data_IF_348789822919
#
_entry.id   IF_348789822919
#
_cell.length_a   1.000
_cell.length_b   1.000
_cell.length_c   1.000
_cell.angle_alpha   90.00
_cell.angle_beta   90.00
_cell.angle_gamma   90.00
#
_symmetry.space_group_name_H-M   'P 1'
#
loop_
_entity.id
_entity.type
_entity.pdbx_description
1 polymer ?
#
# COMPACT_ATOMS: atom_id res chain seq x y z
N UNK A 1 34.33 3.69 -8.44
CA UNK A 1 32.87 3.42 -8.74
C UNK A 1 31.66 4.21 -8.47
N UNK A 2 31.14 5.02 -9.49
CA UNK A 2 29.72 5.65 -9.12
C UNK A 2 28.80 5.25 -9.62
N UNK A 3 28.32 4.08 -8.47
CA UNK A 3 26.79 3.81 -8.33
C UNK A 3 26.01 5.11 -8.30
N UNK A 4 25.50 5.86 -9.43
CA UNK A 4 24.45 6.78 -9.74
C UNK A 4 22.99 6.57 -8.84
N UNK A 5 23.18 7.26 -7.60
CA UNK A 5 21.99 6.70 -6.71
C UNK A 5 21.43 7.82 -7.86
N UNK A 6 20.04 7.18 -7.97
CA UNK A 6 18.83 7.64 -8.55
C UNK A 6 18.17 8.50 -7.60
N UNK A 7 18.41 9.59 -8.20
CA UNK A 7 17.56 10.50 -7.44
C UNK A 7 16.11 10.54 -7.46
N UNK A 8 15.38 9.44 -7.14
CA UNK A 8 14.43 9.47 -7.23
C UNK A 8 13.14 10.85 -6.63
N UNK A 9 13.07 11.74 -7.62
CA UNK A 9 11.97 12.60 -7.17
C UNK A 9 11.07 12.12 -6.58
N UNK A 10 10.89 11.33 -6.01
CA UNK A 10 9.17 10.89 -4.82
C UNK A 10 8.58 12.19 -5.18
N UNK A 11 7.59 12.36 -5.96
CA UNK A 11 6.41 12.79 -5.71
C UNK A 11 5.90 12.86 -4.87
N UNK A 12 5.12 13.78 -3.61
CA UNK A 12 4.64 13.39 -2.42
C UNK A 12 3.61 12.83 -2.94
N UNK A 13 2.84 11.62 -2.73
CA UNK A 13 1.97 10.26 -2.60
C UNK A 13 0.74 10.81 -1.94
N UNK A 14 -0.17 11.62 -2.41
CA UNK A 14 -1.46 11.67 -1.55
C UNK A 14 -2.31 10.17 -1.37
N UNK A 15 -1.95 9.55 -0.67
CA UNK A 15 -2.96 8.50 -0.06
C UNK A 15 -4.40 8.95 -0.60
N UNK A 16 -5.01 9.72 -0.05
CA UNK A 16 -6.36 9.60 -0.46
C UNK A 16 -6.96 9.99 -1.97
N UNK A 17 -5.42 9.77 -2.91
CA UNK A 17 -5.97 9.53 -4.33
C UNK A 17 -5.25 8.33 -4.87
N UNK A 18 -5.58 7.42 -3.96
CA UNK A 18 -5.31 5.73 -4.22
C UNK A 18 -7.01 5.70 -4.48
N UNK A 19 -7.52 5.39 -5.41
CA UNK A 19 -9.14 5.05 -5.45
C UNK A 19 -9.40 3.64 -5.04
N UNK A 20 -8.25 2.81 -5.69
CA UNK A 20 -8.31 1.14 -4.84
C UNK A 20 -7.93 0.96 -4.48
N UNK A 21 -7.47 1.50 -2.85
CA UNK A 21 -6.94 1.09 -2.11
C UNK A 21 -7.32 1.91 -0.41
N UNK A 22 -8.06 0.75 0.02
CA UNK A 22 -8.85 1.34 1.53
C UNK A 22 -7.81 1.03 3.12
N UNK A 23 -7.52 1.70 3.58
CA UNK A 23 -6.67 2.06 4.65
C UNK A 23 -7.34 2.10 5.65
N UNK A 24 -7.46 0.99 6.49
CA UNK A 24 -7.81 0.48 8.05
C UNK A 24 -6.45 0.88 8.91
N UNK A 25 -7.05 1.00 10.01
CA UNK A 25 -6.19 0.63 11.64
C UNK A 25 -7.09 0.43 12.69
N UNK A 26 -6.86 -1.49 12.96
CA UNK A 26 -7.33 -1.79 13.81
C UNK A 26 -6.46 -2.53 14.61
N UNK A 27 -6.79 -2.24 16.54
CA UNK A 27 -5.89 -2.44 17.39
C UNK A 27 -4.11 -2.26 17.33
N UNK A 28 -4.03 -1.23 16.73
CA UNK A 28 -2.74 -0.95 16.21
C UNK A 28 -2.20 -1.48 15.03
N UNK A 29 -3.01 -2.79 14.28
CA UNK A 29 -2.42 -3.04 13.21
C UNK A 29 -3.05 -2.25 11.89
N UNK A 30 -2.38 -2.14 10.78
CA UNK A 30 -2.25 -1.43 9.47
C UNK A 30 -2.60 -2.51 9.02
N UNK A 31 -4.07 -2.47 8.16
CA UNK A 31 -4.59 -2.88 7.13
C UNK A 31 -4.93 -2.17 5.93
N UNK A 32 -4.71 -2.75 4.68
CA UNK A 32 -4.38 -1.99 3.46
C UNK A 32 -5.70 -2.69 2.72
N UNK A 33 -6.75 -2.84 2.14
CA UNK A 33 -7.31 -3.42 1.26
C UNK A 33 -7.22 -3.06 0.16
N UNK A 34 -6.90 -3.98 -1.47
CA UNK A 34 -7.24 -3.93 -3.02
C UNK A 34 -9.06 -4.15 -3.19
N UNK A 35 -9.61 -2.79 -3.78
CA UNK A 35 -10.94 -3.01 -4.14
C UNK A 35 -10.84 -3.04 -4.97
N UNK A 36 -11.93 -3.14 -5.73
CA UNK A 36 -12.35 -3.27 -6.92
C UNK A 36 -13.40 -1.78 -7.43
N UNK A 37 -13.76 -1.39 -8.41
CA UNK A 37 -14.68 -0.20 -8.84
C UNK A 37 -16.06 -0.38 -8.33
N UNK A 38 -16.68 -1.33 -7.67
CA UNK A 38 -17.96 -1.64 -7.37
C UNK A 38 -17.37 -1.49 -5.51
N UNK A 39 -15.86 -1.30 -5.50
CA UNK A 39 -15.73 -1.16 -3.65
C UNK A 39 -15.44 -2.77 -3.17
N UNK A 40 -15.60 -3.93 -3.88
CA UNK A 40 -15.52 -4.99 -3.17
C UNK A 40 -14.13 -5.46 -2.86
N UNK A 41 -13.65 -6.05 -1.78
CA UNK A 41 -12.16 -5.91 -1.56
C UNK A 41 -11.81 -7.33 -2.27
N UNK A 42 -10.74 -7.15 -3.17
CA UNK A 42 -10.33 -8.02 -3.87
C UNK A 42 -9.12 -8.98 -2.89
N UNK A 43 -8.50 -8.31 -1.95
CA UNK A 43 -7.14 -8.77 -1.16
C UNK A 43 -6.84 -7.83 0.05
N UNK A 44 -6.31 -8.05 1.10
CA UNK A 44 -5.99 -7.69 2.14
C UNK A 44 -4.14 -7.76 2.21
N UNK A 45 -3.52 -7.03 2.95
CA UNK A 45 -2.71 -7.15 3.65
C UNK A 45 -2.54 -6.35 4.82
N UNK A 46 -1.96 -7.12 5.74
CA UNK A 46 -1.67 -6.65 7.44
C UNK A 46 0.01 -6.23 7.38
N UNK A 47 0.06 -5.45 8.70
CA UNK A 47 1.48 -4.52 9.13
C UNK A 47 1.37 -3.95 9.73
N UNK A 48 2.74 -3.75 10.82
CA UNK A 48 2.98 -3.16 11.71
C UNK A 48 2.94 -1.17 11.25
N UNK A 49 3.00 -1.15 9.80
CA UNK A 49 3.01 -0.09 8.81
C UNK A 49 2.43 -0.05 7.55
N UNK A 50 1.79 0.76 7.54
CA UNK A 50 1.18 0.93 5.79
C UNK A 50 2.04 0.36 4.92
N UNK A 51 3.21 0.66 4.69
CA UNK A 51 4.26 0.01 4.01
C UNK A 51 4.80 -1.46 3.85
N UNK A 52 4.03 -2.23 5.40
CA UNK A 52 4.11 -3.70 5.75
C UNK A 52 2.92 -3.94 4.66
N UNK A 53 1.89 -3.79 5.70
CA UNK A 53 0.18 -3.82 5.08
C UNK A 53 0.27 -3.70 3.47
N UNK A 54 1.01 -2.77 2.77
CA UNK A 54 1.29 -2.89 1.01
C UNK A 54 1.71 -4.05 0.42
N UNK A 55 2.91 -4.10 1.66
CA UNK A 55 3.66 -5.19 0.56
C UNK A 55 2.74 -6.97 0.95
N UNK A 56 2.47 -7.31 2.18
CA UNK A 56 1.79 -7.89 2.41
C UNK A 56 0.54 -8.02 1.24
N UNK A 57 -0.26 -6.77 0.97
CA UNK A 57 -1.39 -7.01 0.37
C UNK A 57 -0.92 -7.80 -0.78
N UNK A 58 0.37 -6.75 -1.25
CA UNK A 58 1.07 -7.62 -3.09
C UNK A 58 1.72 -8.66 -2.95
N UNK A 59 2.04 -9.44 -1.85
CA UNK A 59 2.26 -10.84 -1.90
C UNK A 59 1.38 -11.84 -1.98
N UNK A 60 0.07 -11.25 -1.83
CA UNK A 60 -1.25 -12.24 -1.97
C UNK A 60 -1.79 -12.18 -3.33
N UNK A 61 -1.07 -11.28 -3.77
CA UNK A 61 -1.36 -11.24 -5.70
C UNK A 61 -0.08 -12.17 -6.64
N UNK A 62 0.69 -12.63 -6.31
CA UNK A 62 2.18 -13.27 -6.77
C UNK A 62 2.23 -14.78 -6.79
#
# INVERSE_FOLDING_TARGET
MNGTQLENKMEDINITALEHLMFEVNNGEHIVNLVDHEGYIITRGYGNTIIEAINDMHHNLI
#
